data_IF_396995362191
#
_entry.id   IF_396995362191
#
_cell.length_a   1.000
_cell.length_b   1.000
_cell.length_c   1.000
_cell.angle_alpha   90.00
_cell.angle_beta   90.00
_cell.angle_gamma   90.00
#
_symmetry.space_group_name_H-M   'P 1'
#
loop_
_entity.id
_entity.type
_entity.pdbx_description
1 polymer ?
#
# COMPACT_ATOMS: atom_id res chain seq x y z
N UNK A 1 -15.40 17.82 -45.12
CA UNK A 1 -15.30 18.15 -43.55
C UNK A 1 -14.48 17.49 -42.67
N UNK A 2 -13.66 18.20 -41.89
CA UNK A 2 -13.15 17.49 -41.21
C UNK A 2 -14.08 16.84 -39.82
N UNK A 3 -13.67 15.31 -39.71
CA UNK A 3 -14.07 15.11 -38.41
C UNK A 3 -13.88 15.65 -37.51
N UNK A 4 -15.09 15.74 -36.44
CA UNK A 4 -14.78 16.80 -35.08
C UNK A 4 -13.78 15.74 -34.20
N UNK A 5 -14.31 14.22 -34.37
CA UNK A 5 -13.96 13.18 -33.86
C UNK A 5 -12.29 12.76 -34.18
N UNK A 6 -11.89 13.05 -35.06
CA UNK A 6 -10.20 13.01 -35.86
C UNK A 6 -9.43 13.76 -35.52
N UNK A 7 -10.16 15.25 -35.51
CA UNK A 7 -8.83 16.47 -34.60
C UNK A 7 -9.09 16.51 -33.02
N UNK A 8 -10.02 15.61 -32.27
CA UNK A 8 -10.02 15.37 -31.03
C UNK A 8 -9.21 14.22 -30.46
N UNK A 9 -8.99 13.20 -31.72
CA UNK A 9 -8.14 12.03 -31.34
C UNK A 9 -7.16 12.63 -31.57
N UNK A 10 -6.38 13.42 -32.34
CA UNK A 10 -5.34 13.88 -32.54
C UNK A 10 -4.75 15.23 -32.02
N UNK A 11 -5.73 15.37 -30.73
CA UNK A 11 -5.57 16.67 -29.79
C UNK A 11 -5.28 17.89 -29.89
N UNK A 12 -6.13 18.05 -31.58
CA UNK A 12 -5.56 19.49 -32.48
C UNK A 12 -6.92 20.20 -31.66
N UNK A 13 -6.58 21.24 -30.49
CA UNK A 13 -7.45 21.66 -29.71
C UNK A 13 -7.91 22.94 -30.04
N UNK A 14 -6.87 23.83 -31.08
CA UNK A 14 -7.20 24.91 -31.39
C UNK A 14 -8.05 24.75 -32.49
N UNK A 15 -8.05 23.90 -33.27
CA UNK A 15 -8.74 23.26 -34.77
C UNK A 15 -10.52 22.80 -34.04
N UNK A 16 -10.46 22.28 -32.74
CA UNK A 16 -11.35 21.67 -32.37
C UNK A 16 -12.40 23.07 -31.53
N UNK A 17 -11.46 24.27 -31.62
CA UNK A 17 -12.91 25.46 -30.80
C UNK A 17 -12.89 26.36 -32.25
N UNK A 18 -12.28 26.19 -33.32
CA UNK A 18 -12.40 26.84 -34.84
C UNK A 18 -13.81 25.91 -35.76
N UNK A 19 -13.75 24.67 -35.08
CA UNK A 19 -15.26 24.02 -35.64
C UNK A 19 -16.25 24.20 -34.70
N UNK A 20 -16.05 24.48 -33.57
CA UNK A 20 -17.57 24.59 -32.68
C UNK A 20 -17.84 25.96 -32.84
N UNK A 21 -16.71 26.96 -32.87
CA UNK A 21 -17.66 28.23 -33.76
C UNK A 21 -18.23 28.37 -34.91
N UNK A 22 -18.02 27.50 -35.70
CA UNK A 22 -18.62 27.56 -36.89
C UNK A 22 -20.11 26.75 -36.83
N UNK A 23 -19.98 25.48 -35.98
CA UNK A 23 -21.19 25.13 -35.99
C UNK A 23 -21.33 24.47 -34.15
N UNK A 24 -22.00 24.96 -33.56
CA UNK A 24 -21.66 24.85 -32.02
C UNK A 24 -22.43 23.47 -32.13
N UNK A 25 -23.55 23.05 -32.56
CA UNK A 25 -24.26 21.63 -32.46
C UNK A 25 -22.62 20.44 -32.41
N UNK A 26 -21.64 20.65 -32.94
CA UNK A 26 -20.19 20.37 -32.77
C UNK A 26 -20.17 20.02 -31.01
N UNK A 27 -20.27 20.44 -30.36
CA UNK A 27 -20.04 20.56 -29.30
C UNK A 27 -20.40 19.32 -28.33
N UNK A 28 -21.87 18.71 -28.80
CA UNK A 28 -22.64 17.38 -28.07
C UNK A 28 -22.20 16.22 -28.87
N UNK A 29 -21.40 15.95 -30.01
CA UNK A 29 -20.18 15.28 -30.34
C UNK A 29 -18.84 15.03 -29.71
N UNK A 30 -18.47 15.86 -28.32
CA UNK A 30 -17.79 15.60 -27.73
C UNK A 30 -17.71 14.51 -26.58
N UNK A 31 -17.26 13.56 -26.22
CA UNK A 31 -17.40 12.65 -25.23
C UNK A 31 -16.74 13.35 -24.62
N UNK A 32 -17.57 13.32 -22.94
CA UNK A 32 -16.93 13.93 -21.51
C UNK A 32 -15.49 12.78 -21.14
N UNK A 33 -16.07 11.67 -21.67
CA UNK A 33 -14.81 11.04 -21.21
C UNK A 33 -13.58 11.16 -21.61
N UNK A 34 -13.60 11.17 -22.79
CA UNK A 34 -12.30 12.12 -23.67
C UNK A 34 -11.38 12.89 -23.26
N UNK A 35 -12.42 14.05 -23.10
CA UNK A 35 -11.87 15.24 -22.14
C UNK A 35 -11.80 15.16 -20.96
N UNK A 36 -12.18 14.68 -19.90
CA UNK A 36 -11.57 13.90 -18.75
C UNK A 36 -10.42 13.44 -18.77
N UNK A 37 -10.24 12.27 -19.53
CA UNK A 37 -8.84 11.28 -19.55
C UNK A 37 -7.87 12.55 -20.02
N UNK A 38 -8.26 13.20 -20.82
CA UNK A 38 -6.86 13.98 -21.66
C UNK A 38 -6.61 15.07 -20.40
N UNK A 39 -7.79 16.20 -19.62
CA UNK A 39 -7.70 17.13 -19.13
C UNK A 39 -6.43 16.51 -17.97
N UNK A 40 -6.36 15.55 -16.88
CA UNK A 40 -6.18 14.80 -16.46
C UNK A 40 -5.06 14.56 -16.55
N UNK A 41 -4.29 13.90 -17.85
CA UNK A 41 -2.94 13.49 -18.58
C UNK A 41 -2.08 14.81 -18.66
N UNK A 42 -3.14 15.88 -18.98
CA UNK A 42 -2.15 17.35 -19.73
C UNK A 42 -1.76 18.12 -17.89
N UNK A 43 -2.63 17.86 -17.09
CA UNK A 43 -2.45 18.41 -15.59
C UNK A 43 -1.82 17.63 -14.98
N UNK A 44 -0.99 16.69 -15.16
CA UNK A 44 0.13 15.51 -14.61
C UNK A 44 1.33 16.13 -14.97
N UNK A 45 1.13 16.51 -16.06
CA UNK A 45 2.35 17.04 -17.04
C UNK A 45 2.46 18.57 -16.63
N UNK A 46 1.66 19.15 -16.76
CA UNK A 46 1.97 20.82 -15.95
C UNK A 46 2.08 20.36 -14.30
N UNK A 47 1.69 19.94 -14.01
CA UNK A 47 2.06 19.39 -12.54
C UNK A 47 3.31 18.95 -12.05
N UNK A 48 4.53 18.44 -13.46
CA UNK A 48 5.21 17.89 -13.18
C UNK A 48 5.67 16.41 -12.93
N UNK A 49 4.20 15.53 -12.67
CA UNK A 49 4.12 14.73 -12.45
C UNK A 49 4.42 13.53 -13.43
N UNK A 50 4.60 13.66 -14.93
CA UNK A 50 4.88 12.90 -15.77
C UNK A 50 5.13 13.52 -17.20
N UNK A 51 6.03 13.10 -18.01
CA UNK A 51 6.09 13.64 -19.14
C UNK A 51 5.53 13.46 -20.07
N UNK A 52 4.59 14.83 -21.10
CA UNK A 52 4.11 14.38 -22.63
C UNK A 52 5.47 14.31 -23.76
N UNK A 53 4.77 12.94 -23.95
CA UNK A 53 5.03 12.27 -25.08
C UNK A 53 4.49 12.64 -26.56
N UNK A 54 4.47 13.50 -27.08
CA UNK A 54 4.18 14.25 -28.72
C UNK A 54 3.55 13.17 -29.54
N UNK A 55 2.20 13.83 -30.01
CA UNK A 55 1.46 15.03 -30.27
C UNK A 55 0.96 15.63 -29.19
N UNK A 56 0.54 16.76 -28.60
CA UNK A 56 -0.61 17.37 -27.93
C UNK A 56 -0.51 18.98 -27.97
N UNK A 57 -1.61 19.09 -28.38
CA UNK A 57 -2.31 20.65 -28.37
C UNK A 57 -2.23 21.32 -27.02
N UNK A 58 -2.71 22.67 -27.19
CA UNK A 58 -2.25 23.59 -25.84
C UNK A 58 -3.53 23.40 -24.87
N UNK A 59 -2.86 22.89 -24.12
CA UNK A 59 -3.38 23.05 -22.89
C UNK A 59 -5.22 23.89 -22.46
N UNK A 60 -4.35 25.18 -22.95
CA UNK A 60 -5.02 25.95 -22.37
C UNK A 60 -6.61 26.10 -23.50
N UNK A 61 -6.25 25.26 -24.37
CA UNK A 61 -7.53 25.29 -25.55
C UNK A 61 -8.30 23.92 -24.96
N UNK A 62 -7.72 22.79 -25.09
CA UNK A 62 -8.51 21.93 -24.32
C UNK A 62 -9.15 21.86 -22.85
N UNK A 63 -9.12 23.34 -21.81
CA UNK A 63 -9.84 23.97 -20.89
C UNK A 63 -11.08 24.91 -21.50
N UNK A 64 -10.60 25.78 -22.35
CA UNK A 64 -11.72 26.17 -22.70
C UNK A 64 -12.44 25.46 -23.68
N UNK A 65 -12.35 24.43 -24.08
CA UNK A 65 -13.03 23.82 -25.10
C UNK A 65 -13.96 23.00 -23.44
N UNK A 66 -13.85 22.32 -22.74
CA UNK A 66 -14.28 21.99 -21.18
C UNK A 66 -14.87 23.17 -20.76
N UNK A 67 -15.09 24.17 -20.53
CA UNK A 67 -15.56 25.59 -20.60
C UNK A 67 -16.51 25.38 -21.02
N UNK A 68 -16.46 25.39 -22.30
CA UNK A 68 -17.94 25.30 -23.31
C UNK A 68 -18.90 24.27 -22.92
N UNK A 69 -17.94 23.39 -22.89
CA UNK A 69 -18.71 21.87 -22.75
C UNK A 69 -19.71 22.12 -21.43
N UNK A 70 -19.42 22.99 -20.27
CA UNK A 70 -19.85 22.52 -19.06
C UNK A 70 -21.34 23.95 -19.32
N UNK A 71 -20.87 25.19 -20.21
CA UNK A 71 -21.66 25.66 -20.24
C UNK A 71 -22.65 25.08 -21.31
N UNK A 72 -22.90 24.97 -22.17
CA UNK A 72 -23.77 24.07 -23.14
C UNK A 72 -24.20 22.87 -21.98
N UNK A 73 -24.26 22.85 -21.33
CA UNK A 73 -24.95 21.20 -20.45
C UNK A 73 -24.53 20.16 -20.34
N UNK A 74 -23.37 19.91 -20.95
CA UNK A 74 -22.62 18.59 -21.16
C UNK A 74 -21.96 18.55 -19.52
N UNK A 75 -22.19 17.16 -19.02
CA UNK A 75 -22.26 16.93 -17.62
C UNK A 75 -21.10 15.49 -17.77
N UNK A 76 -20.18 14.88 -16.93
CA UNK A 76 -19.44 13.91 -16.66
C UNK A 76 -20.99 13.00 -16.12
N UNK A 77 -20.77 11.56 -16.94
CA UNK A 77 -21.49 10.70 -16.42
C UNK A 77 -20.71 9.84 -14.91
N UNK A 78 -19.82 10.14 -14.80
CA UNK A 78 -19.33 9.18 -13.63
C UNK A 78 -18.67 10.68 -12.52
N UNK A 79 -18.33 10.14 -11.46
CA UNK A 79 -17.56 11.27 -10.54
C UNK A 79 -16.33 11.29 -10.96
N UNK A 80 -15.47 10.29 -11.13
CA UNK A 80 -14.29 11.09 -11.75
C UNK A 80 -13.81 11.73 -13.11
N UNK A 81 -15.37 11.66 -13.70
CA UNK A 81 -15.89 12.72 -15.18
C UNK A 81 -16.13 14.23 -14.99
N UNK A 82 -16.88 13.96 -13.72
CA UNK A 82 -17.71 15.08 -13.39
C UNK A 82 -16.24 16.04 -12.40
N UNK A 83 -15.53 15.37 -11.64
CA UNK A 83 -14.56 15.89 -10.87
C UNK A 83 -13.73 16.68 -12.39
N UNK A 84 -13.27 16.11 -13.21
CA UNK A 84 -12.44 16.78 -14.13
C UNK A 84 -13.22 17.59 -14.75
N UNK A 85 -14.40 17.66 -14.59
CA UNK A 85 -14.84 19.27 -15.07
C UNK A 85 -15.46 20.29 -13.72
N UNK A 86 -14.80 19.65 -12.83
CA UNK A 86 -15.48 20.50 -11.88
C UNK A 86 -16.47 20.94 -11.21
N UNK A 87 -17.39 19.73 -11.71
CA UNK A 87 -18.68 19.87 -11.88
C UNK A 87 -19.61 19.11 -10.47
N UNK A 88 -19.35 20.35 -9.39
CA UNK A 88 -19.29 19.90 -7.98
C UNK A 88 -21.03 19.72 -7.77
N UNK A 89 -21.71 20.10 -8.28
CA UNK A 89 -23.12 19.96 -8.38
C UNK A 89 -23.99 18.36 -9.25
N UNK A 90 -23.15 17.84 -10.36
CA UNK A 90 -23.17 16.76 -11.31
C UNK A 90 -22.87 15.87 -9.90
N UNK A 91 -21.60 15.82 -9.12
CA UNK A 91 -21.20 15.05 -8.09
C UNK A 91 -21.67 14.78 -7.21
N UNK A 92 -22.73 15.63 -6.49
CA UNK A 92 -23.54 15.25 -5.04
C UNK A 92 -24.60 14.75 -5.90
N UNK A 93 -25.18 14.94 -7.70
CA UNK A 93 -26.64 14.19 -8.10
C UNK A 93 -25.73 13.23 -8.24
N UNK A 94 -24.90 12.57 -9.02
CA UNK A 94 -24.41 11.09 -9.05
C UNK A 94 -24.26 10.24 -7.65
N UNK A 95 -23.79 11.17 -6.59
CA UNK A 95 -24.21 10.45 -5.28
C UNK A 95 -25.66 10.19 -4.91
N UNK A 96 -26.24 11.25 -5.02
CA UNK A 96 -27.51 11.08 -5.16
C UNK A 96 -28.15 9.94 -5.95
N UNK A 97 -28.34 9.54 -6.89
CA UNK A 97 -28.01 8.38 -7.40
C UNK A 97 -27.82 7.03 -7.34
N UNK A 98 -26.90 7.34 -6.50
CA UNK A 98 -26.41 5.83 -5.62
C UNK A 98 -24.89 5.28 -6.13
N UNK A 99 -24.45 6.40 -6.88
CA UNK A 99 -22.73 5.95 -7.65
C UNK A 99 -21.98 5.43 -6.30
N UNK A 100 -21.13 5.21 -5.89
CA UNK A 100 -20.07 4.68 -5.35
C UNK A 100 -19.40 6.26 -5.16
N UNK A 101 -18.64 6.60 -3.75
CA UNK A 101 -17.80 8.00 -3.99
C UNK A 101 -16.44 7.44 -4.15
N UNK A 102 -15.81 6.65 -4.74
CA UNK A 102 -14.73 5.58 -4.52
C UNK A 102 -15.15 5.18 -5.92
N UNK A 103 -15.90 4.86 -6.81
CA UNK A 103 -15.51 4.66 -7.89
C UNK A 103 -14.96 5.19 -8.89
N UNK A 104 -14.13 3.64 -9.96
CA UNK A 104 -12.79 3.85 -10.77
C UNK A 104 -13.42 4.51 -12.00
N UNK A 105 -12.71 4.84 -12.69
CA UNK A 105 -12.90 5.10 -14.18
C UNK A 105 -11.90 3.97 -14.91
N UNK A 106 -11.54 3.89 -16.06
CA UNK A 106 -10.90 2.94 -16.88
C UNK A 106 -9.16 2.95 -16.30
N UNK A 107 -8.91 4.01 -16.17
CA UNK A 107 -7.24 4.25 -15.29
C UNK A 107 -7.22 4.51 -14.03
N UNK A 108 -8.25 3.28 -13.13
CA UNK A 108 -8.64 3.21 -12.07
C UNK A 108 -8.66 4.61 -10.97
N UNK A 109 -8.86 5.90 -11.69
CA UNK A 109 -9.25 6.63 -11.05
C UNK A 109 -10.29 7.27 -10.34
N UNK A 110 -10.43 7.86 -8.97
CA UNK A 110 -11.33 7.86 -8.08
C UNK A 110 -11.43 9.31 -8.46
N UNK A 111 -12.61 10.18 -7.58
CA UNK A 111 -13.02 11.32 -7.73
C UNK A 111 -11.85 11.86 -7.18
N UNK A 112 -11.32 11.93 -6.04
CA UNK A 112 -9.92 12.44 -5.01
C UNK A 112 -8.71 12.24 -5.95
N UNK A 113 -8.62 10.94 -6.54
CA UNK A 113 -7.55 11.00 -7.26
C UNK A 113 -7.09 11.96 -8.40
N UNK A 114 -8.44 12.47 -9.34
CA UNK A 114 -8.49 13.30 -9.87
C UNK A 114 -8.70 15.09 -9.37
N UNK A 115 -9.15 15.08 -8.15
CA UNK A 115 -9.44 16.18 -7.50
C UNK A 115 -8.11 17.02 -7.34
N UNK A 116 -7.17 15.94 -6.88
CA UNK A 116 -5.77 16.01 -6.19
C UNK A 116 -5.23 16.36 -7.22
N UNK A 117 -5.29 15.82 -8.13
CA UNK A 117 -4.59 16.16 -9.39
C UNK A 117 -4.60 17.70 -10.37
N UNK A 118 -5.90 17.67 -10.04
CA UNK A 118 -6.49 19.46 -10.35
C UNK A 118 -5.90 20.85 -9.19
N UNK A 119 -5.74 20.00 -7.93
CA UNK A 119 -5.15 20.73 -6.81
C UNK A 119 -5.98 21.82 -6.52
N UNK A 120 -7.39 21.14 -6.59
CA UNK A 120 -8.82 22.00 -6.28
C UNK A 120 -8.87 21.61 -4.68
N UNK A 121 -8.67 21.92 -3.60
CA UNK A 121 -9.19 22.08 -2.48
C UNK A 121 -10.07 21.98 -1.82
N UNK A 122 -11.55 22.62 -2.37
CA UNK A 122 -12.92 22.33 -2.64
C UNK A 122 -13.28 20.84 -2.94
N UNK A 123 -12.75 20.46 -4.30
CA UNK A 123 -13.19 18.96 -4.61
C UNK A 123 -12.35 18.04 -3.72
N UNK A 124 -10.57 17.90 -3.20
CA UNK A 124 -10.41 17.55 -2.55
C UNK A 124 -10.93 17.22 -0.57
N UNK A 125 -11.46 18.31 -0.01
CA UNK A 125 -12.50 18.85 1.10
C UNK A 125 -13.72 17.87 0.87
N UNK A 126 -14.01 17.85 -0.07
CA UNK A 126 -15.28 17.27 -0.40
C UNK A 126 -15.69 15.75 -0.34
N UNK A 127 -14.70 14.84 -1.30
CA UNK A 127 -14.37 13.96 -1.23
C UNK A 127 -13.89 13.22 -0.03
N UNK A 128 -13.40 13.86 1.10
CA UNK A 128 -12.65 13.48 2.23
C UNK A 128 -14.12 13.79 3.00
N UNK A 129 -14.64 14.68 3.03
CA UNK A 129 -15.59 15.07 4.04
C UNK A 129 -17.06 13.91 3.43
N UNK A 130 -16.91 13.02 2.14
CA UNK A 130 -18.11 12.35 2.02
C UNK A 130 -17.22 10.93 2.25
N UNK A 131 -15.87 10.35 2.66
CA UNK A 131 -15.85 9.58 2.81
C UNK A 131 -14.74 8.58 1.99
N UNK A 132 -14.55 9.29 1.11
CA UNK A 132 -13.35 8.45 -0.18
C UNK A 132 -12.15 7.94 0.27
N UNK A 133 -11.83 7.02 0.03
CA UNK A 133 -10.93 6.51 0.16
C UNK A 133 -9.28 7.36 0.19
N UNK A 134 -8.44 7.78 0.89
CA UNK A 134 -7.06 8.40 0.13
C UNK A 134 -6.16 7.64 0.02
N UNK A 135 -6.18 6.44 0.24
CA UNK A 135 -5.28 5.50 -0.61
C UNK A 135 -5.38 4.42 -1.41
N UNK A 136 -6.59 4.98 -2.23
CA UNK A 136 -6.88 4.11 -3.56
C UNK A 136 -5.53 4.94 -4.43
N UNK A 137 -5.09 3.79 -5.48
CA UNK A 137 -4.30 3.52 -6.66
C UNK A 137 -4.81 3.65 -8.09
N UNK A 138 -4.64 4.63 -8.50
CA UNK A 138 -4.58 4.59 -9.93
C UNK A 138 -3.50 3.98 -10.44
N UNK A 139 -3.68 3.37 -12.07
CA UNK A 139 -3.17 2.32 -12.88
C UNK A 139 -1.42 2.51 -12.77
N UNK A 140 -0.69 4.00 -12.33
CA UNK A 140 -0.02 4.29 -12.80
C UNK A 140 0.75 3.95 -10.81
N UNK A 141 0.15 3.33 -9.71
CA UNK A 141 0.38 3.21 -8.63
C UNK A 141 0.52 4.73 -7.81
N UNK A 142 -0.20 5.92 -8.09
CA UNK A 142 -0.29 6.69 -7.28
C UNK A 142 -1.15 7.01 -6.45
N UNK A 143 -1.22 7.38 -5.13
CA UNK A 143 -2.41 7.86 -4.45
C UNK A 143 -2.28 9.26 -4.63
N UNK A 144 -3.73 9.99 -4.10
CA UNK A 144 -4.01 11.33 -4.55
C UNK A 144 -2.90 12.15 -3.86
N UNK A 145 -2.46 12.24 -2.87
CA UNK A 145 -1.05 12.54 -2.00
C UNK A 145 0.08 13.03 -2.79
N UNK A 146 0.58 11.82 -3.52
CA UNK A 146 1.40 11.93 -4.95
C UNK A 146 0.75 12.93 -5.77
N UNK A 147 -0.35 13.09 -6.24
CA UNK A 147 -0.51 13.95 -7.32
C UNK A 147 -0.69 15.38 -7.39
N UNK A 148 -1.07 15.48 -5.80
CA UNK A 148 -0.96 16.82 -5.30
C UNK A 148 0.36 17.56 -5.37
N UNK A 149 0.06 19.19 -5.84
CA UNK A 149 1.35 20.13 -5.17
C UNK A 149 1.57 20.90 -4.74
N UNK A 150 0.16 21.27 -4.32
CA UNK A 150 -0.44 22.02 -2.78
C UNK A 150 0.20 21.73 -1.85
N UNK A 151 0.69 22.32 -0.81
CA UNK A 151 1.24 22.06 0.34
C UNK A 151 -0.01 21.65 1.72
N UNK A 152 -0.94 22.39 1.17
CA UNK A 152 -2.01 22.15 1.80
C UNK A 152 -3.59 20.95 1.49
N UNK A 153 -3.04 20.50 0.83
CA UNK A 153 -3.53 19.21 0.01
C UNK A 153 -2.96 18.30 0.28
N UNK A 154 -1.46 18.13 0.35
CA UNK A 154 -0.41 17.37 0.77
C UNK A 154 -1.03 17.03 2.84
N UNK A 155 -1.37 17.94 3.18
CA UNK A 155 -1.20 17.99 4.58
C UNK A 155 -2.58 17.23 4.70
N UNK A 156 -3.34 17.95 4.36
CA UNK A 156 -4.95 17.22 4.04
C UNK A 156 -5.07 16.06 4.36
N UNK A 157 -4.29 15.49 2.53
CA UNK A 157 -4.51 13.99 2.71
C UNK A 157 -3.85 13.26 3.54
N UNK A 158 -2.48 13.57 3.92
CA UNK A 158 -1.33 13.09 5.26
C UNK A 158 -2.65 12.71 6.22
N UNK A 159 -3.14 13.70 6.49
CA UNK A 159 -3.93 13.54 7.91
C UNK A 159 -4.80 12.99 8.45
N UNK A 160 -5.55 12.40 7.04
CA UNK A 160 -6.52 11.21 6.77
C UNK A 160 -5.65 9.62 6.39
N UNK A 161 -4.49 9.77 6.93
CA UNK A 161 -3.88 8.48 6.04
C UNK A 161 -3.45 8.15 4.68
N UNK A 162 -3.08 9.31 4.15
CA UNK A 162 -2.52 9.59 2.82
C UNK A 162 -0.85 9.02 3.06
N UNK A 163 -0.74 8.39 1.83
CA UNK A 163 1.02 7.88 2.38
C UNK A 163 2.27 8.76 0.85
N UNK A 164 3.39 9.33 0.64
CA UNK A 164 3.87 9.21 -0.38
C UNK A 164 4.25 8.31 -0.66
N UNK A 165 4.75 8.21 -1.98
CA UNK A 165 5.54 7.08 -2.40
C UNK A 165 7.06 6.69 -1.96
N UNK A 166 7.68 7.74 -1.18
CA UNK A 166 8.98 7.42 -0.28
C UNK A 166 8.55 6.91 1.47
N UNK A 167 7.29 7.59 1.58
CA UNK A 167 6.86 6.49 3.24
C UNK A 167 6.57 4.89 2.67
N UNK A 168 5.16 5.14 1.48
CA UNK A 168 5.48 3.46 1.26
C UNK A 168 6.38 2.80 1.25
N UNK A 169 7.85 3.12 0.37
CA UNK A 169 8.90 2.88 0.19
C UNK A 169 9.73 1.73 1.43
N UNK A 170 9.35 3.07 2.10
CA UNK A 170 10.44 3.32 3.71
C UNK A 170 9.15 1.65 4.23
N UNK A 171 7.87 2.06 4.73
CA UNK A 171 7.23 1.09 5.59
C UNK A 171 7.27 -0.49 4.45
N UNK A 172 7.86 -0.71 3.33
CA UNK A 172 8.22 -1.58 2.56
C UNK A 172 9.45 -2.33 3.27
N UNK A 173 10.77 -1.35 2.64
CA UNK A 173 11.71 -1.75 3.27
C UNK A 173 12.44 -2.38 4.73
N UNK A 174 11.70 -1.13 5.65
CA UNK A 174 11.21 -1.46 6.99
C UNK A 174 10.46 -3.37 7.18
N UNK A 175 9.48 -3.42 6.74
CA UNK A 175 8.97 -5.12 6.72
C UNK A 175 9.90 -6.08 5.78
N UNK A 176 10.52 -6.06 4.99
CA UNK A 176 11.69 -7.07 4.72
C UNK A 176 12.75 -6.84 5.68
N UNK A 177 13.51 -5.96 5.99
CA UNK A 177 14.39 -5.96 7.50
C UNK A 177 13.72 -6.79 8.83
N UNK A 178 12.36 -6.48 9.11
CA UNK A 178 11.84 -7.43 10.15
C UNK A 178 11.48 -8.66 9.79
N UNK A 179 11.28 -8.95 8.77
CA UNK A 179 11.43 -10.47 7.65
C UNK A 179 12.92 -11.47 7.79
N UNK A 180 13.73 -9.91 7.31
CA UNK A 180 14.86 -11.05 7.34
C UNK A 180 15.44 -11.07 8.92
N UNK A 181 15.21 -10.51 9.67
CA UNK A 181 15.64 -10.68 11.18
C UNK A 181 14.98 -11.69 11.98
N UNK A 182 13.82 -11.68 11.37
CA UNK A 182 12.90 -13.16 11.97
C UNK A 182 13.46 -14.10 11.63
N UNK A 183 13.64 -14.77 9.99
CA UNK A 183 14.40 -15.93 9.12
C UNK A 183 15.64 -15.87 10.23
N UNK A 184 16.48 -15.28 9.96
CA UNK A 184 17.42 -15.46 10.68
C UNK A 184 18.01 -15.96 12.41
N UNK A 185 17.22 -15.30 12.88
CA UNK A 185 16.07 -15.74 14.20
C UNK A 185 15.50 -17.12 14.27
N UNK A 186 15.25 -17.70 13.52
CA UNK A 186 14.35 -19.12 13.67
C UNK A 186 15.58 -20.39 12.65
N UNK A 187 16.66 -20.11 12.30
CA UNK A 187 17.56 -20.54 11.74
C UNK A 187 18.42 -20.91 13.05
N UNK A 188 18.75 -19.75 13.76
CA UNK A 188 19.63 -19.87 14.99
C UNK A 188 18.49 -20.86 15.76
N UNK A 189 17.56 -20.79 16.45
CA UNK A 189 16.78 -20.94 17.16
C UNK A 189 16.78 -22.90 16.73
N UNK A 190 16.92 -23.06 15.58
CA UNK A 190 16.21 -24.41 14.73
C UNK A 190 18.26 -24.78 14.86
N UNK A 191 19.41 -24.16 15.20
CA UNK A 191 20.80 -24.79 14.96
C UNK A 191 20.56 -24.99 16.38
N UNK A 192 19.92 -23.95 17.44
CA UNK A 192 20.36 -24.05 19.00
C UNK A 192 19.73 -25.32 19.40
N UNK A 193 18.55 -25.88 18.89
CA UNK A 193 17.96 -26.84 19.15
C UNK A 193 18.19 -27.78 18.85
N UNK A 194 18.97 -28.12 17.32
CA UNK A 194 19.35 -29.66 17.00
C UNK A 194 20.82 -30.06 18.07
N UNK A 195 21.60 -29.02 18.45
CA UNK A 195 22.81 -29.03 18.91
C UNK A 195 22.11 -29.82 20.86
N UNK A 196 21.18 -28.98 21.31
CA UNK A 196 20.73 -29.58 22.56
C UNK A 196 20.53 -31.14 22.02
N UNK A 197 19.50 -31.25 21.51
CA UNK A 197 19.61 -32.51 21.08
C UNK A 197 20.52 -33.61 20.84
N UNK A 198 21.37 -33.19 20.20
CA UNK A 198 22.85 -33.55 20.53
C UNK A 198 24.09 -33.71 21.55
N UNK A 199 23.86 -32.96 22.04
CA UNK A 199 24.78 -32.48 23.20
C UNK A 199 25.52 -31.58 22.69
N UNK A 200 25.85 -30.98 21.83
CA UNK A 200 26.71 -30.31 21.04
C UNK A 200 26.76 -28.53 22.12
N UNK A 201 27.26 -28.08 23.18
CA UNK A 201 27.58 -27.02 23.82
C UNK A 201 28.34 -26.26 22.87
N UNK A 202 29.44 -26.41 22.02
CA UNK A 202 30.12 -25.69 21.28
C UNK A 202 29.00 -24.69 19.97
N UNK A 203 28.11 -26.21 20.06
CA UNK A 203 27.57 -25.15 18.29
C UNK A 203 25.94 -24.32 19.02
N UNK A 204 25.86 -24.90 20.84
CA UNK A 204 24.34 -23.83 21.03
C UNK A 204 25.35 -22.75 21.63
N UNK A 205 26.58 -22.84 22.47
CA UNK A 205 26.88 -21.19 22.70
C UNK A 205 27.36 -20.32 21.46
N UNK A 206 27.58 -20.80 20.02
CA UNK A 206 28.02 -20.46 19.00
C UNK A 206 26.55 -20.00 18.77
N UNK A 207 25.34 -20.68 18.45
CA UNK A 207 24.35 -20.39 18.27
C UNK A 207 23.52 -19.24 19.35
N UNK A 208 23.82 -18.94 20.22
CA UNK A 208 23.20 -18.19 22.09
C UNK A 208 23.99 -16.34 21.39
N UNK A 209 25.50 -16.55 20.78
CA UNK A 209 26.11 -15.75 20.51
C UNK A 209 26.19 -14.71 19.27
N UNK A 210 25.61 -15.78 17.96
CA UNK A 210 25.04 -14.97 17.07
C UNK A 210 23.54 -14.92 17.24
N UNK A 211 22.94 -15.16 17.96
CA UNK A 211 21.59 -14.42 18.23
C UNK A 211 21.45 -13.30 18.59
N UNK A 212 20.53 -12.09 17.85
CA UNK A 212 20.01 -10.93 18.24
C UNK A 212 19.00 -10.73 19.89
N UNK A 213 18.39 -12.06 19.76
CA UNK A 213 17.61 -12.29 21.10
C UNK A 213 17.66 -13.71 21.96
N UNK A 214 18.84 -13.85 22.57
CA UNK A 214 19.39 -14.91 23.14
C UNK A 214 18.88 -15.28 23.96
N UNK A 215 17.44 -14.88 24.68
CA UNK A 215 16.94 -14.97 26.28
C UNK A 215 15.80 -15.64 25.35
N UNK A 216 15.41 -15.24 23.92
CA UNK A 216 14.40 -15.90 23.92
C UNK A 216 14.67 -17.58 22.56
N UNK A 217 15.81 -17.19 22.30
CA UNK A 217 16.99 -18.64 21.94
C UNK A 217 16.68 -19.35 22.74
N UNK A 218 17.40 -19.03 24.05
CA UNK A 218 17.49 -20.33 24.74
C UNK A 218 15.93 -20.98 25.99
N UNK A 219 15.73 -19.67 25.56
CA UNK A 219 13.68 -20.45 25.93
C UNK A 219 13.17 -20.39 24.77
N UNK A 220 13.24 -20.89 23.76
CA UNK A 220 12.59 -21.40 22.44
C UNK A 220 11.80 -22.83 22.51
N UNK A 221 10.54 -22.68 22.54
CA UNK A 221 10.06 -24.06 22.33
C UNK A 221 9.36 -24.33 20.88
N UNK A 222 9.83 -25.73 20.67
CA UNK A 222 8.89 -26.03 19.19
C UNK A 222 7.46 -25.62 18.97
N UNK A 223 7.04 -25.16 18.64
CA UNK A 223 5.28 -24.94 18.04
C UNK A 223 4.87 -26.26 18.24
N UNK A 224 5.19 -27.27 17.45
CA UNK A 224 4.77 -28.87 17.69
C UNK A 224 4.55 -29.56 18.95
N UNK A 225 5.11 -29.20 19.80
CA UNK A 225 5.27 -30.30 20.99
C UNK A 225 5.74 -29.13 21.83
N UNK A 226 5.51 -28.03 22.30
CA UNK A 226 6.46 -27.39 23.27
C UNK A 226 7.01 -27.70 23.83
N UNK A 227 7.93 -28.81 23.13
CA UNK A 227 9.83 -28.36 23.60
C UNK A 227 10.67 -27.73 23.68
N UNK A 228 11.38 -27.77 24.72
CA UNK A 228 12.41 -26.42 24.70
C UNK A 228 13.67 -27.55 24.87
N UNK A 229 14.97 -26.59 24.87
CA UNK A 229 16.05 -27.34 24.45
C UNK A 229 16.57 -28.52 25.92
N UNK A 230 15.98 -27.99 27.01
CA UNK A 230 15.93 -28.59 28.48
C UNK A 230 15.07 -29.92 28.73
N UNK A 231 13.75 -29.76 27.67
CA UNK A 231 13.22 -31.03 27.34
C UNK A 231 14.18 -32.53 26.69
N UNK A 232 14.98 -31.71 25.90
CA UNK A 232 15.83 -32.82 24.80
C UNK A 232 17.20 -33.54 26.02
N UNK A 233 17.36 -32.47 26.64
CA UNK A 233 18.77 -32.91 27.58
C UNK A 233 17.93 -33.97 28.99
N UNK A 234 17.16 -33.95 29.14
CA UNK A 234 16.47 -34.29 29.54
C UNK A 234 15.50 -35.83 29.30
N UNK A 235 15.41 -35.69 27.98
CA UNK A 235 15.06 -36.90 27.64
C UNK A 235 16.32 -37.97 27.32
N UNK A 236 17.59 -37.68 26.75
CA UNK A 236 18.59 -37.91 26.39
C UNK A 236 19.12 -38.65 27.77
N UNK A 237 18.59 -38.40 28.80
CA UNK A 237 19.65 -38.29 30.27
C UNK A 237 20.73 -37.89 30.43
N UNK A 238 20.99 -36.10 29.66
CA UNK A 238 22.38 -35.48 29.31
C UNK A 238 22.37 -34.81 30.18
N UNK A 239 22.91 -35.08 31.39
CA UNK A 239 23.13 -34.12 32.75
C UNK A 239 23.89 -32.84 32.15
N UNK A 240 25.46 -33.46 31.48
CA UNK A 240 26.28 -31.97 30.70
C UNK A 240 25.53 -31.19 30.63
N UNK A 241 24.63 -31.04 29.48
CA UNK A 241 24.06 -30.07 28.75
C UNK A 241 22.77 -29.21 29.87
N UNK A 242 22.20 -30.52 30.07
CA UNK A 242 21.20 -29.89 31.37
C UNK A 242 21.77 -28.78 32.61
N UNK A 243 22.65 -29.46 32.83
CA UNK A 243 23.35 -28.15 33.77
C UNK A 243 23.67 -27.22 33.20
N UNK A 244 24.48 -27.11 31.71
CA UNK A 244 24.84 -26.13 30.90
C UNK A 244 23.91 -24.90 30.74
N UNK A 245 22.50 -26.04 30.22
CA UNK A 245 21.53 -24.82 29.76
C UNK A 245 20.86 -24.34 31.24
N UNK A 246 20.82 -24.86 32.72
CA UNK A 246 20.01 -24.34 33.73
C UNK A 246 21.32 -23.25 34.00
N UNK A 247 22.55 -23.24 33.45
CA UNK A 247 23.94 -22.27 34.04
C UNK A 247 23.15 -20.78 33.05
N UNK A 248 23.29 -20.96 31.98
CA UNK A 248 22.51 -20.02 31.23
C UNK A 248 21.01 -19.27 31.63
N UNK A 249 20.76 -19.54 32.54
CA UNK A 249 19.14 -19.16 33.26
C UNK A 249 18.28 -19.83 32.32
N UNK A 250 18.04 -20.93 31.61
CA UNK A 250 16.51 -20.91 30.83
C UNK A 250 15.42 -21.23 31.36
N UNK A 251 14.34 -21.17 31.59
CA UNK A 251 13.26 -21.64 32.26
C UNK A 251 12.66 -22.55 32.00
N UNK A 252 12.87 -23.41 33.73
CA UNK A 252 13.28 -24.81 33.67
C UNK A 252 11.83 -25.05 33.96
N UNK A 253 10.33 -24.27 34.30
CA UNK A 253 9.46 -24.43 34.50
C UNK A 253 8.12 -24.62 33.18
N UNK A 254 8.93 -24.51 32.23
CA UNK A 254 7.91 -24.04 30.71
C UNK A 254 7.42 -26.05 30.88
N UNK A 255 6.38 -26.07 30.15
CA UNK A 255 5.74 -27.57 30.25
C UNK A 255 5.79 -27.40 28.35
N UNK A 256 5.90 -28.74 28.19
CA UNK A 256 5.67 -29.26 26.55
C UNK A 256 4.32 -29.46 26.60
N UNK A 257 3.71 -30.12 25.69
CA UNK A 257 2.27 -30.09 25.34
C UNK A 257 1.83 -31.22 26.12
N UNK A 258 2.49 -32.24 26.62
CA UNK A 258 2.30 -33.68 27.81
C UNK A 258 1.69 -32.74 29.00
N UNK A 259 1.94 -31.38 29.04
CA UNK A 259 2.08 -30.38 30.63
C UNK A 259 3.05 -30.79 31.53
N UNK A 260 4.21 -31.52 30.66
CA UNK A 260 5.51 -32.32 31.28
C UNK A 260 6.78 -31.00 31.67
N UNK A 261 7.34 -30.53 33.02
CA UNK A 261 8.41 -29.85 32.58
C UNK A 261 9.66 -30.61 31.84
N UNK A 262 10.89 -30.38 32.20
CA UNK A 262 12.06 -31.04 31.83
C UNK A 262 12.48 -32.20 32.38
N UNK A 263 12.62 -31.49 33.86
CA UNK A 263 12.45 -32.93 35.73
C UNK A 263 11.26 -33.52 35.04
N UNK A 264 10.45 -33.63 34.86
CA UNK A 264 9.33 -33.99 35.37
C UNK A 264 9.45 -35.24 34.22
N UNK A 265 9.59 -34.70 32.69
CA UNK A 265 9.83 -35.84 31.67
C UNK A 265 11.04 -36.84 32.17
N UNK A 266 12.03 -35.98 32.80
CA UNK A 266 13.49 -36.75 33.12
C UNK A 266 12.69 -37.66 34.21
N UNK A 267 12.37 -38.04 35.14
CA UNK A 267 11.52 -38.72 36.09
C UNK A 267 10.37 -39.69 35.38
N UNK A 268 9.52 -39.21 34.57
CA UNK A 268 8.79 -39.96 33.81
C UNK A 268 9.49 -41.55 32.94
N UNK A 269 10.85 -40.94 32.41
CA UNK A 269 11.84 -41.85 31.81
C UNK A 269 13.09 -42.81 32.76
N UNK A 270 12.94 -42.39 34.26
CA UNK A 270 13.69 -43.22 34.92
C UNK A 270 15.24 -42.33 34.98
N UNK A 271 15.49 -41.81 34.53
CA UNK A 271 16.50 -40.86 34.29
C UNK A 271 16.88 -39.90 35.85
N UNK A 272 18.03 -40.56 36.66
CA UNK A 272 18.25 -39.79 38.11
C UNK A 272 19.45 -39.44 37.79
N UNK A 273 19.99 -38.77 36.79
CA UNK A 273 21.35 -37.85 36.45
C UNK A 273 20.83 -36.53 36.35
N UNK A 274 19.15 -36.51 36.13
CA UNK A 274 18.70 -34.97 36.03
C UNK A 274 17.74 -34.52 36.87
#
# INVERSE_FOLDING_TARGET
MNDIDDIVFNEQWDRVLEEISKDKKLIGRLEPYDLAWKRFQYQLADNGKEELIAPFGDFKDLLKIIDKCKDEGILGLTIPQATAFQQLDQIKKLLKQGHNIDEQDFGERTGLLVAATLNDEQLVQFFIDNGAFVSFFDQDNFEAIDLATSNEIIELLARHGGKTKAQRRQDYDEYCDAREKLNILREINLSFMKAAEKGDLIQMEDALKKSSMDFMTLNFAYPINGWTALHYAAKNNDKKTFDFLVSKGIDTTKKNIDGLTAKELAKSLGHNEI
#
